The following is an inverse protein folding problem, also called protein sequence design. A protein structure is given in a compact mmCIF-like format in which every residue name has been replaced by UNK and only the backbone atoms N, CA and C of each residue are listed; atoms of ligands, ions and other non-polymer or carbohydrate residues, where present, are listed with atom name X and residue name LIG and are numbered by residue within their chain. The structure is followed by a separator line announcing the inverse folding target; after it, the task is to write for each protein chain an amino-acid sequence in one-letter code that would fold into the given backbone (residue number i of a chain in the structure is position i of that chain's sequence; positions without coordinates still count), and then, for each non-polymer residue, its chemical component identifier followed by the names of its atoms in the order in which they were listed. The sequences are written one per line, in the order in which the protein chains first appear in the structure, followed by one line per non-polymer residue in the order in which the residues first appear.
data_IF_739619329376
#
_entry.id   IF_739619329376
#
_cell.length_a   1.000
_cell.length_b   1.000
_cell.length_c   1.000
_cell.angle_alpha   90.00
_cell.angle_beta   90.00
_cell.angle_gamma   90.00
#
_symmetry.space_group_name_H-M   'P 1'
#
loop_
_entity.id
_entity.type
_entity.pdbx_description
1 polymer ?
#
# COMPACT_ATOMS: atom_id res chain seq x y z
N UNK A 1 -19.32 6.10 11.12
CA UNK A 1 -18.61 6.33 12.06
C UNK A 1 -17.32 5.70 11.50
N UNK A 2 -15.80 5.89 11.66
CA UNK A 2 -14.83 5.33 11.08
C UNK A 2 -14.94 4.09 11.80
N UNK A 3 -14.82 3.11 10.64
CA UNK A 3 -14.41 1.52 10.94
C UNK A 3 -13.16 1.35 12.28
N UNK A 4 -11.92 2.11 12.08
CA UNK A 4 -10.75 1.82 12.35
C UNK A 4 -10.75 2.16 14.25
N UNK A 5 -11.77 3.04 14.60
CA UNK A 5 -12.40 3.68 15.98
C UNK A 5 -12.95 2.51 16.78
N UNK A 6 -13.75 1.58 16.14
CA UNK A 6 -14.55 0.22 16.28
C UNK A 6 -13.12 -0.67 16.80
N UNK A 7 -12.61 -0.93 15.91
CA UNK A 7 -10.91 -1.92 16.27
C UNK A 7 -10.13 -1.57 17.03
N UNK A 8 -10.45 -0.73 18.12
CA UNK A 8 -9.50 0.22 19.37
C UNK A 8 -9.65 -0.27 19.89
N UNK A 9 -11.33 -0.15 20.48
CA UNK A 9 -11.76 -0.55 21.25
C UNK A 9 -12.21 -1.67 21.70
N UNK A 10 -11.72 -2.71 20.89
CA UNK A 10 -12.24 -4.38 20.77
C UNK A 10 -10.95 -4.97 21.92
N UNK A 11 -10.76 -5.10 23.32
CA UNK A 11 -10.56 -6.21 24.17
C UNK A 11 -11.62 -7.22 24.15
N UNK A 12 -12.00 -7.11 22.48
CA UNK A 12 -13.32 -8.48 22.66
C UNK A 12 -12.71 -9.43 21.67
N UNK A 13 -12.90 -10.53 22.10
CA UNK A 13 -12.83 -11.56 21.89
C UNK A 13 -12.81 -11.87 20.00
N UNK A 14 -11.25 -12.36 19.33
CA UNK A 14 -11.73 -12.16 18.25
C UNK A 14 -12.10 -13.39 17.62
N UNK A 15 -13.34 -14.30 18.20
CA UNK A 15 -13.81 -14.93 17.24
C UNK A 15 -15.32 -14.95 17.43
N UNK A 16 -15.63 -13.75 18.01
CA UNK A 16 -17.53 -13.07 17.48
C UNK A 16 -17.47 -12.15 16.60
N UNK A 17 -16.55 -11.12 16.04
CA UNK A 17 -16.52 -9.93 15.62
C UNK A 17 -16.24 -10.47 14.12
N UNK A 18 -15.53 -11.69 13.68
CA UNK A 18 -14.95 -12.34 12.71
C UNK A 18 -16.03 -12.83 12.13
N UNK A 19 -16.72 -13.62 13.19
CA UNK A 19 -18.16 -13.95 12.74
C UNK A 19 -19.16 -13.66 11.97
N UNK A 20 -19.48 -12.04 12.20
CA UNK A 20 -20.16 -11.11 11.79
C UNK A 20 -20.46 -10.30 10.19
N UNK A 21 -19.39 -10.07 10.03
CA UNK A 21 -18.83 -9.91 8.78
C UNK A 21 -17.52 -10.14 8.41
N UNK A 22 -17.70 -10.45 6.69
CA UNK A 22 -16.23 -11.05 6.24
C UNK A 22 -15.34 -9.46 5.89
N UNK A 23 -15.59 -8.29 6.16
CA UNK A 23 -15.00 -7.05 6.31
C UNK A 23 -14.16 -7.14 7.49
N UNK A 24 -14.84 -6.88 8.44
CA UNK A 24 -14.73 -6.87 9.77
C UNK A 24 -13.63 -8.06 9.98
N UNK A 25 -13.46 -9.13 9.75
CA UNK A 25 -12.74 -9.94 9.48
C UNK A 25 -11.14 -9.84 8.94
N UNK A 26 -10.97 -9.36 7.98
CA UNK A 26 -10.51 -8.82 7.17
C UNK A 26 -9.75 -7.76 7.57
N UNK A 27 -10.28 -7.09 8.36
CA UNK A 27 -9.93 -5.89 8.96
C UNK A 27 -8.59 -6.42 10.01
N UNK A 28 -9.81 -6.98 10.92
CA UNK A 28 -8.63 -7.40 11.99
C UNK A 28 -7.85 -8.08 11.74
N UNK A 29 -7.75 -9.46 11.17
CA UNK A 29 -6.44 -10.24 10.20
C UNK A 29 -5.24 -9.15 9.59
N UNK A 30 -5.58 -8.25 8.63
CA UNK A 30 -5.01 -7.77 8.03
C UNK A 30 -4.89 -5.82 7.80
N UNK A 31 -5.54 -5.54 8.88
CA UNK A 31 -5.47 -3.86 9.79
C UNK A 31 -4.76 -3.49 10.51
N UNK A 32 -3.95 -4.36 11.24
CA UNK A 32 -3.31 -4.34 12.12
C UNK A 32 -2.05 -3.01 11.93
N UNK A 33 -1.67 -3.14 10.60
CA UNK A 33 -0.56 -2.03 10.73
C UNK A 33 -1.49 -0.94 9.71
N UNK A 34 -2.39 -0.63 9.62
CA UNK A 34 -3.54 0.19 9.39
C UNK A 34 -4.09 1.10 10.67
N UNK A 35 -3.72 0.16 11.51
CA UNK A 35 -4.13 0.44 12.91
C UNK A 35 -3.18 1.18 13.38
N UNK A 36 -2.04 0.93 13.62
CA UNK A 36 -0.83 1.22 13.97
C UNK A 36 -0.76 2.72 13.69
N UNK A 37 -0.56 2.79 12.51
CA UNK A 37 -0.49 4.18 11.56
C UNK A 37 -1.49 5.07 11.53
N UNK A 38 -2.81 4.79 12.01
CA UNK A 38 -4.19 5.69 12.54
C UNK A 38 -3.57 6.11 14.08
N UNK A 39 -3.08 5.21 14.80
CA UNK A 39 -2.67 5.35 16.18
C UNK A 39 -1.59 6.60 16.00
N UNK A 40 -0.70 6.73 14.92
CA UNK A 40 0.15 7.66 15.31
C UNK A 40 -0.51 9.19 14.39
N UNK A 41 -1.24 9.12 13.45
CA UNK A 41 -1.82 10.48 13.17
C UNK A 41 -2.52 11.26 14.14
N UNK A 42 -3.16 10.12 15.13
CA UNK A 42 -3.83 10.51 16.34
C UNK A 42 -3.20 11.05 17.39
N UNK A 43 -2.28 10.93 17.70
CA UNK A 43 -1.18 11.38 17.99
C UNK A 43 -0.37 13.00 17.62
N UNK A 44 -0.38 13.02 16.29
CA UNK A 44 0.49 14.32 15.19
C UNK A 44 -1.20 14.75 15.00
N UNK A 45 -2.23 15.02 15.89
CA UNK A 45 -3.15 15.73 15.81
C UNK A 45 -4.09 15.78 14.19
N UNK A 46 -3.94 14.36 13.62
CA UNK A 46 -4.22 14.48 12.14
C UNK A 46 -3.65 15.54 10.89
N UNK A 47 -2.69 16.26 11.77
CA UNK A 47 -1.92 17.57 10.87
C UNK A 47 -0.82 16.78 9.44
N UNK A 48 -0.53 15.87 9.70
CA UNK A 48 0.18 15.06 8.27
C UNK A 48 -0.44 14.02 7.87
N UNK A 49 -0.82 14.00 6.85
CA UNK A 49 -1.03 13.04 5.57
C UNK A 49 -0.89 11.47 5.93
N UNK A 50 -1.53 10.27 6.67
CA UNK A 50 -1.54 9.23 6.12
C UNK A 50 -0.41 8.48 5.34
N UNK A 51 1.05 8.77 5.68
CA UNK A 51 1.71 7.97 4.52
C UNK A 51 1.61 6.65 3.84
N UNK A 52 0.57 6.91 2.53
CA UNK A 52 0.49 5.09 2.56
C UNK A 52 1.36 4.60 1.37
N UNK A 53 2.73 5.04 1.12
CA UNK A 53 3.88 4.83 0.29
C UNK A 53 4.24 3.59 1.14
N UNK A 54 4.67 2.95 2.05
CA UNK A 54 5.26 2.21 2.89
C UNK A 54 4.44 1.10 2.73
N UNK A 55 2.72 1.21 3.27
CA UNK A 55 1.86 0.20 2.80
C UNK A 55 1.54 -0.72 1.12
N UNK A 56 1.98 0.82 0.12
CA UNK A 56 2.33 0.20 -1.38
C UNK A 56 3.44 -0.73 -1.51
N UNK A 57 4.60 -0.15 -0.83
CA UNK A 57 5.20 -1.43 -0.86
C UNK A 57 5.40 -2.66 -0.40
N UNK A 58 4.83 -2.44 1.26
CA UNK A 58 4.48 -4.34 1.67
C UNK A 58 3.69 -4.54 0.87
N UNK A 59 2.61 -4.13 0.36
CA UNK A 59 1.45 -5.14 -0.80
C UNK A 59 2.15 -5.81 -1.70
N UNK A 60 3.07 -4.33 -2.45
CA UNK A 60 3.42 -5.27 -3.60
C UNK A 60 4.82 -6.20 -3.28
N UNK A 61 5.40 -6.47 -2.23
CA UNK A 61 6.15 -7.69 -1.24
C UNK A 61 5.38 -8.57 -1.35
N UNK A 62 4.12 -8.37 -0.53
CA UNK A 62 2.80 -9.59 -0.50
C UNK A 62 2.23 -10.04 -1.81
N UNK A 63 2.03 -9.55 -2.78
CA UNK A 63 1.69 -9.87 -4.43
C UNK A 63 2.98 -10.89 -4.83
N UNK A 64 4.34 -10.31 -4.79
CA UNK A 64 5.62 -10.87 -4.88
C UNK A 64 6.03 -12.24 -4.20
N UNK A 65 4.95 -12.77 -2.96
CA UNK A 65 5.47 -14.04 -2.64
C UNK A 65 4.46 -15.25 -2.65
N UNK A 66 3.20 -14.49 -3.56
CA UNK A 66 2.57 -15.68 -4.50
C UNK A 66 3.33 -16.45 -5.32
N UNK A 67 2.89 -17.60 -5.37
CA UNK A 67 3.38 -19.15 -6.47
C UNK A 67 3.38 -18.55 -7.60
N UNK A 68 2.04 -18.15 -7.62
CA UNK A 68 2.16 -17.89 -8.87
C UNK A 68 3.00 -16.57 -9.76
N UNK A 69 3.10 -15.99 -9.55
CA UNK A 69 4.23 -14.81 -9.55
C UNK A 69 5.00 -15.36 -9.74
N UNK A 70 5.92 -16.62 -8.48
CA UNK A 70 7.90 -16.37 -8.93
C UNK A 70 8.07 -16.81 -10.12
N UNK A 71 7.58 -17.29 -10.92
CA UNK A 71 8.02 -18.06 -12.21
C UNK A 71 8.18 -16.89 -13.03
N UNK A 72 6.46 -15.70 -13.10
CA UNK A 72 7.03 -14.69 -14.06
C UNK A 72 7.86 -13.41 -13.67
N UNK A 73 7.92 -13.59 -12.32
CA UNK A 73 8.85 -12.04 -11.91
C UNK A 73 10.25 -12.97 -12.40
N UNK A 74 10.99 -14.43 -12.05
CA UNK A 74 11.98 -14.83 -12.31
C UNK A 74 12.60 -14.96 -13.54
N UNK A 75 11.34 -14.92 -14.84
CA UNK A 75 11.33 -14.68 -16.59
C UNK A 75 11.75 -14.03 -16.74
N UNK A 76 10.92 -12.65 -16.18
CA UNK A 76 11.03 -11.69 -16.59
C UNK A 76 9.92 -11.11 -17.38
N UNK A 77 8.86 -11.72 -16.95
CA UNK A 77 7.81 -12.27 -18.36
C UNK A 77 6.23 -11.23 -16.98
N UNK A 78 6.74 -11.14 -15.84
CA UNK A 78 6.16 -9.68 -15.23
C UNK A 78 6.94 -8.92 -14.47
N UNK A 79 6.47 -7.90 -14.20
CA UNK A 79 6.47 -6.92 -13.41
C UNK A 79 5.82 -6.17 -12.79
N UNK A 80 6.37 -5.84 -11.71
CA UNK A 80 5.56 -5.18 -10.32
C UNK A 80 5.59 -3.68 -10.07
N UNK A 81 4.85 -2.91 -10.49
CA UNK A 81 4.62 -1.04 -10.56
C UNK A 81 3.99 -1.06 -9.08
N UNK A 82 4.40 0.02 -8.58
CA UNK A 82 3.89 0.48 -7.25
C UNK A 82 3.42 2.05 -7.68
N UNK A 83 2.15 2.63 -7.24
CA UNK A 83 1.22 3.56 -7.70
C UNK A 83 0.34 4.10 -6.47
N UNK A 84 0.55 5.20 -6.01
CA UNK A 84 -0.44 5.65 -5.09
C UNK A 84 -1.07 6.96 -5.58
N UNK A 85 -2.35 7.13 -5.25
CA UNK A 85 -3.11 8.48 -6.08
C UNK A 85 -3.59 9.42 -4.61
N UNK A 86 -3.23 10.30 -4.73
CA UNK A 86 -3.65 11.63 -3.71
C UNK A 86 -4.63 12.31 -4.10
N UNK A 87 -6.02 11.93 -3.30
CA UNK A 87 -7.22 12.53 -3.70
C UNK A 87 -7.24 13.55 -3.20
N UNK A 88 -6.50 14.65 -2.63
CA UNK A 88 -6.23 15.59 -2.37
C UNK A 88 -6.16 16.79 -3.65
N UNK A 89 -5.06 16.69 -4.27
CA UNK A 89 -4.32 17.37 -5.94
C UNK A 89 -4.75 16.75 -6.59
N UNK A 90 -4.79 15.05 -6.59
CA UNK A 90 -5.13 14.52 -7.99
C UNK A 90 -4.28 13.93 -8.70
N UNK A 91 -2.99 14.22 -8.15
CA UNK A 91 -1.84 13.40 -8.95
C UNK A 91 -1.41 12.28 -8.49
N UNK A 92 -0.84 11.60 -9.20
CA UNK A 92 -0.52 9.93 -9.11
C UNK A 92 1.06 9.82 -8.87
N UNK A 93 1.34 9.28 -8.18
CA UNK A 93 3.07 9.02 -8.06
C UNK A 93 3.18 7.42 -8.47
N UNK A 94 4.66 7.24 -8.84
CA UNK A 94 5.05 6.27 -8.70
C UNK A 94 6.10 5.71 -8.01
N UNK A 95 6.60 4.64 -7.78
CA UNK A 95 7.57 4.44 -6.68
C UNK A 95 8.88 4.10 -8.22
N UNK A 96 9.72 4.96 -8.22
CA UNK A 96 10.70 5.06 -9.34
C UNK A 96 12.25 4.18 -7.94
N UNK A 97 12.36 2.80 -9.12
CA UNK A 97 13.78 1.92 -8.68
C UNK A 97 15.12 2.57 -8.34
N UNK A 98 15.33 3.84 -9.08
CA UNK A 98 16.46 4.58 -9.84
C UNK A 98 16.45 5.74 -7.92
N UNK A 99 15.13 5.84 -7.95
CA UNK A 99 15.50 7.09 -6.66
C UNK A 99 15.03 6.59 -5.24
N UNK A 100 14.60 5.39 -5.50
CA UNK A 100 14.24 4.21 -4.33
C UNK A 100 13.14 5.37 -3.48
N UNK A 101 11.76 6.29 -4.27
CA UNK A 101 10.98 7.11 -3.76
C UNK A 101 10.19 7.33 -4.11
N UNK A 102 8.91 7.91 -4.27
CA UNK A 102 7.68 8.16 -5.11
C UNK A 102 7.67 9.54 -5.99
N UNK A 103 7.75 9.50 -6.87
CA UNK A 103 7.95 10.58 -7.46
C UNK A 103 6.58 10.99 -8.43
N UNK A 104 5.95 12.05 -8.55
CA UNK A 104 4.99 12.30 -9.59
C UNK A 104 5.07 11.63 -10.44
N UNK A 105 4.32 11.52 -11.30
CA UNK A 105 3.99 11.09 -13.16
C UNK A 105 3.30 12.06 -13.35
N UNK A 106 4.03 13.06 -14.19
CA UNK A 106 3.62 14.03 -14.84
C UNK A 106 4.27 13.27 -16.29
N UNK A 107 4.13 14.92 -16.95
CA UNK A 107 4.94 14.79 -18.68
C UNK A 107 6.41 15.11 -18.39
N UNK A 108 7.26 14.97 -17.72
CA UNK A 108 8.76 15.85 -17.11
C UNK A 108 9.20 14.08 -16.78
N UNK A 109 8.49 13.75 -16.24
CA UNK A 109 8.72 12.15 -15.30
C UNK A 109 8.46 10.87 -16.16
N UNK A 110 7.52 11.02 -17.24
CA UNK A 110 7.04 9.82 -18.17
C UNK A 110 7.85 9.54 -18.70
N UNK A 111 9.04 10.19 -19.49
CA UNK A 111 10.23 9.33 -20.21
C UNK A 111 11.08 8.82 -19.21
N UNK A 112 11.81 9.51 -18.02
CA UNK A 112 12.60 8.44 -17.27
C UNK A 112 11.58 7.25 -16.63
N UNK A 113 10.74 7.24 -16.50
CA UNK A 113 9.63 6.05 -16.33
C UNK A 113 10.03 4.82 -17.42
N UNK A 114 9.92 5.31 -18.97
CA UNK A 114 9.83 4.60 -19.17
C UNK A 114 11.62 3.81 -20.05
N UNK A 115 12.76 5.01 -19.68
CA UNK A 115 13.68 4.06 -19.37
C UNK A 115 14.17 3.16 -18.39
N UNK A 116 13.08 3.70 -17.71
CA UNK A 116 13.39 2.57 -16.01
C UNK A 116 12.77 1.21 -16.27
N UNK A 117 11.68 1.41 -17.05
CA UNK A 117 11.43 0.35 -17.91
C UNK A 117 11.71 -1.14 -18.78
N UNK A 118 12.59 0.19 -19.60
CA UNK A 118 13.09 -0.77 -20.29
C UNK A 118 14.55 -0.94 -19.47
N UNK A 119 15.52 -0.33 -19.21
CA UNK A 119 16.51 -0.62 -18.23
C UNK A 119 16.07 -1.83 -17.28
N UNK A 120 15.38 -2.22 -16.50
CA UNK A 120 15.05 -2.80 -15.40
C UNK A 120 13.76 -3.83 -16.01
N UNK A 121 13.23 -3.97 -16.69
CA UNK A 121 12.30 -4.35 -17.05
C UNK A 121 12.11 -5.17 -18.58
N UNK A 122 13.13 -4.94 -19.31
CA UNK A 122 13.57 -5.99 -21.12
C UNK A 122 14.61 -6.91 -20.66
#
# INVERSE_FOLDING_TARGET
MNMLHLLRNSDMSTREIVKQSPLKAWLVRHGHDSLIKYAQLELNDFKQPLVFQVNCLQQLQNIASYNFMRDGLAKGRVYLHAFWFDIYSGDIHYFSRQQKTFVPMNEDTIDTLMDEVHKYYS
#
